data_IF_454445380880
#
_entry.id   IF_454445380880
#
_cell.length_a   1.000
_cell.length_b   1.000
_cell.length_c   1.000
_cell.angle_alpha   90.00
_cell.angle_beta   90.00
_cell.angle_gamma   90.00
#
_symmetry.space_group_name_H-M   'P 1'
#
loop_
_entity.id
_entity.type
_entity.pdbx_description
1 polymer ?
#
# COMPACT_ATOMS: atom_id res chain seq x y z
N UNK A 1 16.58 -32.93 -26.75
CA UNK A 1 15.59 -32.55 -25.92
C UNK A 1 16.43 -31.26 -25.43
N UNK A 2 15.94 -29.66 -26.14
CA UNK A 2 16.67 -28.55 -26.11
C UNK A 2 16.39 -27.76 -24.47
N UNK A 3 17.71 -27.42 -23.44
CA UNK A 3 17.54 -26.73 -22.37
C UNK A 3 18.16 -25.20 -22.39
N UNK A 4 17.43 -24.56 -22.35
CA UNK A 4 17.69 -23.18 -21.83
C UNK A 4 17.92 -22.75 -20.58
N UNK A 5 19.24 -22.59 -20.11
CA UNK A 5 19.84 -22.23 -18.63
C UNK A 5 19.91 -21.02 -18.59
N UNK A 6 19.60 -20.00 -17.38
CA UNK A 6 19.23 -18.56 -17.02
C UNK A 6 19.49 -18.51 -15.54
N UNK A 7 20.60 -17.76 -15.07
CA UNK A 7 20.74 -17.33 -13.98
C UNK A 7 19.86 -17.18 -13.35
N UNK A 8 18.72 -17.39 -11.89
CA UNK A 8 18.78 -16.12 -10.68
C UNK A 8 19.37 -16.38 -9.81
N UNK A 9 19.71 -14.98 -9.39
CA UNK A 9 20.56 -14.48 -8.07
C UNK A 9 19.99 -15.53 -6.88
N UNK A 10 21.39 -16.81 -7.11
CA UNK A 10 21.08 -17.57 -6.00
C UNK A 10 20.92 -19.01 -6.67
N UNK A 11 20.26 -19.46 -7.92
CA UNK A 11 20.06 -20.53 -7.83
C UNK A 11 19.83 -20.98 -9.87
N UNK A 12 20.43 -22.17 -10.17
CA UNK A 12 20.22 -21.92 -11.58
C UNK A 12 18.39 -22.61 -11.74
N UNK A 13 17.85 -22.25 -12.56
CA UNK A 13 16.50 -22.37 -13.16
C UNK A 13 16.73 -23.40 -14.41
N UNK A 14 16.48 -24.61 -14.49
CA UNK A 14 16.24 -25.33 -15.96
C UNK A 14 14.35 -25.45 -16.29
N UNK A 15 14.73 -24.36 -17.59
CA UNK A 15 13.13 -24.41 -18.38
C UNK A 15 13.38 -25.74 -19.29
N UNK A 16 12.63 -26.65 -19.21
CA UNK A 16 12.36 -28.12 -19.97
C UNK A 16 11.07 -27.62 -20.77
N UNK A 17 10.57 -27.35 -22.07
CA UNK A 17 9.93 -27.60 -23.20
C UNK A 17 9.49 -28.83 -23.66
N UNK A 18 8.68 -29.42 -23.50
CA UNK A 18 7.60 -30.21 -23.99
C UNK A 18 6.99 -30.04 -25.30
N UNK A 19 7.06 -31.09 -25.74
CA UNK A 19 6.45 -31.56 -27.36
C UNK A 19 5.10 -31.58 -27.52
N UNK A 20 4.02 -30.94 -27.03
CA UNK A 20 2.74 -30.99 -26.83
C UNK A 20 2.39 -30.20 -27.79
N UNK A 21 1.23 -30.20 -28.43
CA UNK A 21 0.39 -28.92 -29.72
C UNK A 21 -0.39 -28.06 -29.19
N UNK A 22 0.19 -27.80 -27.29
CA UNK A 22 -0.23 -26.40 -27.36
C UNK A 22 0.37 -25.09 -27.80
N UNK A 23 0.65 -24.08 -28.20
CA UNK A 23 0.61 -22.89 -28.43
C UNK A 23 2.27 -22.76 -28.29
N UNK A 24 3.20 -22.67 -29.22
CA UNK A 24 4.04 -22.37 -29.85
C UNK A 24 4.35 -20.85 -29.37
N UNK A 25 5.05 -20.02 -28.92
CA UNK A 25 6.09 -18.95 -29.18
C UNK A 25 7.26 -19.27 -29.25
N UNK A 26 7.72 -19.00 -30.49
CA UNK A 26 8.73 -19.53 -31.79
C UNK A 26 10.33 -18.80 -30.22
N UNK A 27 11.02 -20.06 -30.65
CA UNK A 27 12.02 -19.62 -30.24
C UNK A 27 13.17 -18.07 -30.43
N UNK A 28 12.82 -17.46 -31.54
CA UNK A 28 12.85 -16.15 -31.75
C UNK A 28 12.64 -15.17 -30.52
N UNK A 29 11.35 -15.41 -30.17
CA UNK A 29 10.97 -14.73 -28.96
C UNK A 29 11.98 -14.70 -27.31
N UNK A 30 13.00 -15.27 -27.32
CA UNK A 30 13.64 -15.56 -25.98
C UNK A 30 15.39 -15.86 -26.69
N UNK A 31 16.31 -14.69 -26.84
CA UNK A 31 17.80 -14.34 -27.47
C UNK A 31 18.27 -15.02 -26.19
N UNK A 32 19.11 -15.91 -26.66
CA UNK A 32 20.17 -15.57 -25.12
C UNK A 32 20.85 -14.60 -24.93
N UNK A 33 21.12 -14.24 -23.21
CA UNK A 33 21.56 -13.24 -23.02
C UNK A 33 20.27 -12.12 -22.55
N UNK A 34 18.66 -12.34 -22.31
CA UNK A 34 17.61 -11.58 -22.54
C UNK A 34 17.25 -11.91 -20.78
N UNK A 35 16.83 -11.37 -20.12
CA UNK A 35 16.45 -10.88 -19.01
C UNK A 35 14.82 -10.96 -18.50
N UNK A 36 14.23 -11.55 -17.46
CA UNK A 36 12.97 -12.03 -17.96
C UNK A 36 12.18 -12.13 -16.44
N UNK A 37 10.82 -11.57 -16.38
CA UNK A 37 10.37 -11.35 -15.26
C UNK A 37 8.98 -12.69 -15.02
N UNK A 38 9.05 -13.72 -14.39
CA UNK A 38 8.16 -14.54 -13.93
C UNK A 38 7.24 -14.37 -13.08
N UNK A 39 5.83 -14.18 -13.93
CA UNK A 39 4.78 -14.07 -12.85
C UNK A 39 4.09 -15.75 -12.74
N UNK A 40 4.54 -16.20 -11.81
CA UNK A 40 4.81 -17.48 -10.76
C UNK A 40 2.61 -18.09 -10.56
N UNK A 41 1.77 -17.04 -10.47
CA UNK A 41 0.27 -17.30 -9.77
C UNK A 41 -0.58 -16.60 -10.08
N UNK A 42 -0.72 -17.46 -11.26
CA UNK A 42 -2.28 -16.64 -12.14
C UNK A 42 -3.40 -17.86 -12.10
N UNK A 43 -4.36 -17.51 -12.32
CA UNK A 43 -5.99 -18.23 -12.14
C UNK A 43 -6.03 -19.27 -13.18
N UNK A 44 -4.89 -19.22 -13.86
CA UNK A 44 -4.49 -20.65 -14.97
C UNK A 44 -3.31 -21.37 -15.46
N UNK A 45 -3.18 -21.53 -13.72
CA UNK A 45 -2.03 -22.58 -13.34
C UNK A 45 -2.42 -23.50 -12.95
N UNK A 46 -1.92 -24.87 -13.61
CA UNK A 46 -3.18 -25.95 -13.11
C UNK A 46 -1.58 -26.63 -11.98
N UNK A 47 -1.98 -27.80 -11.28
CA UNK A 47 -1.59 -27.81 -10.07
C UNK A 47 -0.50 -29.34 -10.69
N UNK A 48 0.76 -28.92 -10.40
CA UNK A 48 1.76 -30.05 -10.85
C UNK A 48 3.14 -29.81 -11.50
N UNK A 49 4.31 -29.64 -11.07
CA UNK A 49 5.91 -29.56 -12.07
C UNK A 49 5.46 -27.96 -12.86
N UNK A 50 6.33 -26.90 -12.77
CA UNK A 50 6.18 -25.84 -12.90
C UNK A 50 6.03 -25.55 -14.06
N UNK A 51 5.46 -24.38 -14.38
CA UNK A 51 5.11 -24.33 -16.00
C UNK A 51 4.34 -23.02 -16.27
N UNK A 52 4.88 -22.54 -17.09
CA UNK A 52 4.62 -21.41 -17.57
C UNK A 52 3.52 -21.39 -18.87
N UNK A 53 2.54 -20.41 -18.33
CA UNK A 53 1.14 -20.07 -19.68
C UNK A 53 0.97 -19.04 -19.52
N UNK A 54 0.64 -18.60 -20.53
CA UNK A 54 -0.03 -18.48 -21.82
C UNK A 54 -1.34 -18.49 -21.78
N UNK A 55 -1.78 -17.90 -21.01
CA UNK A 55 -2.87 -17.16 -21.26
C UNK A 55 -3.66 -16.36 -20.45
N UNK A 56 -2.69 -15.25 -19.55
CA UNK A 56 -2.74 -14.61 -18.48
C UNK A 56 -2.60 -13.11 -19.01
N UNK A 57 -2.90 -12.30 -18.33
CA UNK A 57 -3.17 -10.49 -18.71
C UNK A 57 -2.56 -9.90 -18.71
N UNK A 58 -0.82 -10.30 -18.70
CA UNK A 58 -0.20 -9.97 -19.11
C UNK A 58 0.56 -10.27 -20.08
N UNK A 59 1.55 -9.60 -21.13
CA UNK A 59 2.53 -9.76 -22.11
C UNK A 59 3.53 -8.51 -22.21
N UNK A 60 4.49 -9.15 -21.67
CA UNK A 60 5.78 -7.92 -20.50
C UNK A 60 7.02 -8.66 -21.90
N UNK A 61 7.99 -7.84 -22.41
CA UNK A 61 9.16 -7.65 -23.00
C UNK A 61 10.12 -6.42 -22.52
N UNK A 62 11.27 -6.85 -21.76
CA UNK A 62 12.32 -6.45 -20.87
C UNK A 62 13.10 -5.79 -22.60
N UNK A 63 13.52 -4.96 -22.57
CA UNK A 63 14.56 -4.26 -23.78
C UNK A 63 15.16 -2.93 -22.80
N UNK A 64 16.57 -2.84 -22.83
CA UNK A 64 17.54 -2.03 -22.36
C UNK A 64 17.26 -1.23 -21.20
N UNK A 65 16.34 -2.10 -20.34
CA UNK A 65 16.10 -1.03 -19.38
C UNK A 65 14.24 -0.84 -19.32
N UNK A 66 13.71 -1.13 -19.92
CA UNK A 66 12.18 -0.74 -20.26
C UNK A 66 11.66 -1.81 -20.45
N UNK A 67 10.29 -1.76 -20.15
CA UNK A 67 8.80 -2.92 -19.95
C UNK A 67 8.03 -2.62 -21.24
N UNK A 68 7.76 -3.60 -21.84
CA UNK A 68 7.06 -3.26 -23.20
C UNK A 68 5.85 -4.32 -23.32
N UNK A 69 4.49 -3.61 -23.10
CA UNK A 69 3.33 -4.66 -23.57
C UNK A 69 2.65 -4.26 -22.77
N UNK A 70 1.51 -5.56 -22.41
CA UNK A 70 0.17 -5.27 -21.84
C UNK A 70 0.27 -5.35 -20.30
N UNK A 71 0.77 -4.10 -19.67
CA UNK A 71 1.24 -3.82 -18.44
C UNK A 71 0.21 -3.69 -17.44
N UNK A 72 -0.84 -3.71 -17.89
CA UNK A 72 -2.20 -3.36 -16.42
C UNK A 72 -3.54 -4.36 -17.03
N UNK A 73 -2.73 -5.71 -18.19
CA UNK A 73 -3.88 -6.57 -17.93
C UNK A 73 -4.92 -6.29 -19.10
N UNK A 74 -4.77 -5.99 -20.11
CA UNK A 74 -5.68 -4.81 -21.39
C UNK A 74 -4.76 -6.08 -22.66
N UNK A 75 -5.90 -7.21 -23.36
CA UNK A 75 -5.08 -7.45 -24.21
C UNK A 75 -4.50 -7.24 -25.67
N UNK A 76 -4.93 -5.36 -25.95
CA UNK A 76 -4.79 -4.94 -27.00
C UNK A 76 -3.71 -3.47 -26.15
N UNK A 77 -3.11 -3.62 -25.22
CA UNK A 77 -2.35 -2.63 -24.48
C UNK A 77 -1.03 -2.64 -24.81
N UNK A 78 -0.51 -1.70 -25.22
CA UNK A 78 1.10 -1.65 -25.45
C UNK A 78 1.84 -0.35 -24.76
N UNK A 79 1.93 -0.48 -23.36
CA UNK A 79 2.56 0.59 -22.67
C UNK A 79 4.01 0.28 -22.14
N UNK A 80 4.75 1.33 -22.75
CA UNK A 80 6.69 1.36 -22.31
C UNK A 80 6.66 1.74 -20.96
N UNK A 81 7.64 1.44 -19.89
CA UNK A 81 7.83 2.04 -18.37
C UNK A 81 8.95 1.57 -18.41
N UNK A 82 9.97 2.24 -17.35
CA UNK A 82 10.98 1.75 -16.95
C UNK A 82 10.87 0.41 -16.14
N UNK A 83 11.85 -0.86 -15.99
CA UNK A 83 11.54 -1.41 -15.34
C UNK A 83 11.78 -2.12 -13.74
N UNK A 84 12.77 -0.44 -13.47
CA UNK A 84 12.19 -0.24 -11.91
C UNK A 84 10.61 0.33 -11.47
N UNK A 85 10.18 0.40 -12.20
CA UNK A 85 8.52 1.29 -12.29
C UNK A 85 7.62 -0.17 -12.39
N UNK A 86 8.25 -0.92 -13.40
CA UNK A 86 7.55 -2.32 -13.70
C UNK A 86 7.47 -3.12 -11.93
N UNK A 87 8.58 -3.52 -11.43
CA UNK A 87 8.94 -3.85 -10.70
C UNK A 87 8.68 -3.54 -9.19
N UNK A 88 8.48 -2.19 -9.13
CA UNK A 88 7.49 -1.52 -7.73
C UNK A 88 6.12 -2.15 -8.18
N UNK A 89 5.39 -1.73 -9.34
CA UNK A 89 3.95 -2.11 -9.89
C UNK A 89 4.03 -3.45 -9.39
N UNK A 90 4.12 -4.45 -9.47
CA UNK A 90 4.38 -6.12 -9.22
C UNK A 90 4.54 -6.61 -8.18
N UNK A 91 5.36 -6.21 -7.18
CA UNK A 91 5.87 -6.37 -5.75
C UNK A 91 5.57 -5.29 -4.85
N UNK A 92 4.74 -5.15 -4.15
CA UNK A 92 4.74 -4.73 -2.74
C UNK A 92 5.73 -5.41 -2.21
N UNK A 93 7.02 -5.08 -2.11
CA UNK A 93 7.87 -6.22 -1.31
C UNK A 93 7.72 -5.96 0.10
N UNK A 94 8.18 -6.91 1.14
CA UNK A 94 7.97 -6.81 2.58
C UNK A 94 8.49 -5.60 3.23
N UNK A 95 7.73 -4.81 3.97
CA UNK A 95 8.67 -3.49 4.93
C UNK A 95 8.23 -3.52 6.05
N UNK A 96 9.29 -3.09 7.04
CA UNK A 96 8.84 -2.18 7.88
C UNK A 96 9.45 -1.02 8.63
N UNK A 97 9.10 -0.17 8.89
CA UNK A 97 9.18 1.47 8.96
C UNK A 97 9.07 1.58 10.31
N UNK A 98 9.78 2.05 11.10
CA UNK A 98 9.57 2.61 12.21
C UNK A 98 10.10 3.87 12.23
N UNK A 99 9.67 5.20 12.64
CA UNK A 99 9.95 6.97 12.54
C UNK A 99 9.47 7.55 13.78
N UNK A 100 10.40 8.60 13.88
CA UNK A 100 9.67 9.51 14.95
C UNK A 100 9.25 10.93 14.38
N UNK A 101 8.90 11.69 14.62
CA UNK A 101 8.36 13.27 14.17
C UNK A 101 7.95 13.91 15.12
N UNK A 102 7.41 15.19 14.63
CA UNK A 102 7.08 16.21 15.12
C UNK A 102 6.46 17.21 14.35
N UNK A 103 5.20 18.25 14.66
CA UNK A 103 4.80 18.63 13.47
C UNK A 103 4.11 19.66 13.92
N UNK A 104 3.87 21.07 14.05
CA UNK A 104 3.16 22.30 14.19
C UNK A 104 2.08 22.57 13.29
N UNK A 105 1.33 23.24 14.16
CA UNK A 105 -0.10 23.30 13.62
C UNK A 105 -0.26 23.74 12.68
N UNK A 106 -1.23 23.65 11.38
CA UNK A 106 -1.43 23.80 9.97
C UNK A 106 -0.33 23.26 9.47
N UNK A 107 1.17 22.61 10.13
CA UNK A 107 1.87 22.31 8.77
C UNK A 107 1.41 20.78 8.41
N UNK A 108 1.86 20.25 6.95
CA UNK A 108 2.01 19.12 7.03
C UNK A 108 3.23 18.60 7.26
N UNK A 109 2.85 17.02 7.66
CA UNK A 109 4.51 15.84 8.02
C UNK A 109 3.88 14.89 7.10
N UNK A 110 5.69 14.52 6.57
CA UNK A 110 5.85 13.36 5.43
C UNK A 110 6.83 12.56 5.32
N UNK A 111 6.99 11.52 5.40
CA UNK A 111 7.54 10.25 5.61
C UNK A 111 7.31 9.14 4.40
N UNK A 112 8.32 9.60 3.30
CA UNK A 112 8.41 8.01 2.78
C UNK A 112 8.37 6.56 3.51
N UNK A 113 7.86 5.46 2.70
CA UNK A 113 8.33 4.28 3.33
C UNK A 113 7.70 3.11 1.83
N UNK A 114 8.25 1.63 1.86
CA UNK A 114 7.87 1.03 1.18
C UNK A 114 8.25 0.63 0.08
N UNK A 115 9.23 2.26 0.16
CA UNK A 115 9.77 2.12 -2.16
C UNK A 115 8.98 2.64 -1.91
N UNK A 116 7.70 2.82 -2.44
CA UNK A 116 6.18 3.23 -2.92
C UNK A 116 4.86 4.00 -2.14
N UNK A 117 5.06 3.61 -0.62
CA UNK A 117 4.25 4.40 -0.09
C UNK A 117 5.06 5.73 0.40
N UNK A 118 4.01 7.12 1.05
CA UNK A 118 4.26 7.83 1.77
C UNK A 118 3.56 7.95 2.95
N UNK A 119 3.95 8.00 4.30
CA UNK A 119 2.78 8.43 5.11
C UNK A 119 2.63 9.97 5.32
N UNK A 120 1.85 10.40 5.45
CA UNK A 120 1.18 12.07 5.67
C UNK A 120 0.58 12.16 6.94
N UNK A 121 0.47 13.11 8.10
CA UNK A 121 -0.49 13.98 8.51
C UNK A 121 -0.27 15.23 8.24
N UNK A 122 -1.84 14.71 7.20
CA UNK A 122 -2.29 16.15 6.40
C UNK A 122 -2.88 16.78 7.38
N UNK A 123 -2.81 18.72 7.02
CA UNK A 123 -3.36 19.66 8.18
C UNK A 123 -4.63 19.41 7.71
N UNK A 124 -5.60 19.74 9.22
CA UNK A 124 -6.94 19.75 8.71
C UNK A 124 -7.21 21.07 9.86
N UNK A 125 -8.76 21.58 9.96
CA UNK A 125 -9.25 22.41 11.26
C UNK A 125 -8.89 21.52 12.22
N UNK A 126 -8.55 22.02 13.11
CA UNK A 126 -8.25 21.70 14.87
C UNK A 126 -7.41 20.50 15.01
N UNK A 127 -6.33 19.81 13.80
CA UNK A 127 -5.09 18.89 13.83
C UNK A 127 -4.73 18.45 12.63
N UNK A 128 -4.68 17.27 12.42
CA UNK A 128 -4.23 16.36 11.56
C UNK A 128 -5.04 14.91 11.09
N UNK A 129 -5.15 14.77 9.75
CA UNK A 129 -5.79 13.21 8.98
C UNK A 129 -4.55 12.18 8.99
N UNK A 130 -4.27 11.27 9.62
CA UNK A 130 -3.39 10.01 9.20
C UNK A 130 -3.94 9.58 7.62
N UNK A 131 -2.77 9.86 6.69
CA UNK A 131 -3.07 9.48 5.60
C UNK A 131 -1.95 8.67 5.11
N UNK A 132 -2.06 7.59 3.94
CA UNK A 132 -1.36 6.92 3.18
C UNK A 132 -0.96 7.15 2.02
N UNK A 133 -0.55 7.21 1.47
CA UNK A 133 -0.55 7.23 -0.30
C UNK A 133 0.50 6.56 -0.90
N UNK A 134 0.03 5.91 -1.76
CA UNK A 134 0.72 5.36 -3.11
C UNK A 134 1.46 6.15 -4.00
N UNK A 135 3.01 6.61 -4.67
CA UNK A 135 3.43 7.28 -5.48
C UNK A 135 2.59 7.61 -6.56
N UNK A 136 2.40 8.72 -6.87
CA UNK A 136 1.78 9.27 -8.08
C UNK A 136 0.08 8.89 -8.16
N UNK A 137 -0.57 8.64 -7.10
CA UNK A 137 -1.79 8.55 -6.31
C UNK A 137 -2.55 9.66 -5.51
N UNK A 138 -3.86 10.35 -5.28
CA UNK A 138 -4.21 10.73 -4.77
C UNK A 138 -4.89 10.29 -3.43
N UNK A 139 -5.55 9.24 -3.64
CA UNK A 139 -6.41 8.42 -3.01
C UNK A 139 -5.63 8.00 -1.30
N UNK A 140 -6.35 8.11 -0.42
CA UNK A 140 -6.09 7.54 1.00
C UNK A 140 -6.12 6.19 0.86
N UNK A 141 -4.96 5.54 1.02
CA UNK A 141 -4.99 3.75 1.30
C UNK A 141 -5.46 3.52 2.97
N UNK A 142 -5.38 4.42 3.46
CA UNK A 142 -5.94 4.57 5.01
C UNK A 142 -7.45 4.18 5.55
N UNK A 143 -7.97 4.71 4.71
CA UNK A 143 -9.75 5.23 4.64
C UNK A 143 -10.20 3.89 5.07
N UNK A 144 -9.95 2.78 5.29
CA UNK A 144 -10.43 1.65 5.69
C UNK A 144 -10.58 1.09 7.18
N UNK A 145 -10.14 1.94 7.78
CA UNK A 145 -9.41 1.90 9.26
C UNK A 145 -10.53 1.03 10.05
N UNK A 146 -10.87 0.09 10.42
CA UNK A 146 -11.92 -0.31 11.34
C UNK A 146 -11.76 0.57 12.76
N UNK A 147 -13.12 -0.06 14.10
CA UNK A 147 -14.28 -0.56 12.93
C UNK A 147 -15.24 -0.34 12.40
N UNK A 148 -15.94 -1.32 11.89
CA UNK A 148 -16.99 -0.99 10.80
C UNK A 148 -18.47 -1.22 11.33
N UNK A 149 -18.64 -1.72 12.32
CA UNK A 149 -19.68 -1.93 13.21
C UNK A 149 -19.80 -1.34 14.76
N UNK A 150 -18.82 -0.32 14.45
CA UNK A 150 -18.78 0.79 16.12
C UNK A 150 -18.68 2.13 15.17
N UNK A 151 -18.72 2.57 16.25
CA UNK A 151 -17.58 4.22 15.83
C UNK A 151 -16.01 4.05 15.17
N UNK A 152 -15.43 3.96 13.81
CA UNK A 152 -14.64 3.88 13.61
C UNK A 152 -13.33 4.38 14.40
N UNK A 153 -11.90 3.77 14.19
CA UNK A 153 -10.87 4.14 15.04
C UNK A 153 -10.98 5.82 13.86
N UNK A 154 -11.06 6.74 14.86
CA UNK A 154 -10.69 8.24 13.97
C UNK A 154 -9.33 8.01 13.57
N UNK A 155 -9.32 8.18 12.08
CA UNK A 155 -7.71 9.02 11.83
C UNK A 155 -7.11 10.46 11.88
N UNK A 156 -8.64 10.88 12.29
CA UNK A 156 -8.39 12.48 12.68
C UNK A 156 -7.88 12.75 13.89
N UNK A 157 -7.06 13.28 14.41
CA UNK A 157 -6.23 13.91 15.45
C UNK A 157 -6.57 15.38 15.73
N UNK A 158 -7.72 15.25 16.48
CA UNK A 158 -7.59 16.73 16.85
C UNK A 158 -7.85 16.86 18.38
N UNK A 159 -7.61 18.81 19.22
CA UNK A 159 -6.98 18.63 20.59
C UNK A 159 -7.92 17.90 21.36
N UNK A 160 -9.37 17.90 21.34
CA UNK A 160 -9.98 17.83 22.42
C UNK A 160 -10.06 15.51 22.18
N UNK A 161 -9.15 15.01 21.43
CA UNK A 161 -8.53 13.73 21.80
C UNK A 161 -7.97 13.60 23.18
N UNK A 162 -7.23 14.71 23.01
CA UNK A 162 -5.77 14.98 24.11
C UNK A 162 -6.05 15.55 25.40
N UNK A 163 -7.72 16.41 25.47
CA UNK A 163 -8.21 17.17 26.60
C UNK A 163 -8.44 15.83 27.89
N UNK A 164 -8.24 16.69 28.91
CA UNK A 164 -8.67 16.36 30.59
C UNK A 164 -9.92 16.65 30.36
N UNK A 165 -11.25 16.21 30.64
CA UNK A 165 -12.72 16.62 30.53
C UNK A 165 -13.41 17.44 28.89
N UNK A 166 -13.35 16.34 27.66
CA UNK A 166 -14.05 16.57 26.51
C UNK A 166 -15.53 16.37 26.76
N UNK A 167 -15.96 17.17 27.96
CA UNK A 167 -17.42 17.14 27.96
C UNK A 167 -17.84 18.50 27.37
N UNK A 168 -17.04 19.50 27.63
CA UNK A 168 -17.35 20.84 27.21
C UNK A 168 -17.41 21.32 25.42
N UNK A 169 -16.59 20.63 24.78
CA UNK A 169 -16.48 21.13 23.51
C UNK A 169 -17.94 19.94 23.01
N UNK A 170 -18.74 21.10 22.13
CA UNK A 170 -20.03 21.17 21.96
C UNK A 170 -20.37 20.29 20.11
N UNK A 171 -18.80 20.09 19.65
CA UNK A 171 -18.88 19.19 18.19
C UNK A 171 -17.95 18.06 18.57
N UNK A 172 -18.49 17.08 19.25
CA UNK A 172 -17.50 16.11 19.46
C UNK A 172 -18.33 14.85 18.70
N UNK A 173 -17.64 14.12 17.96
CA UNK A 173 -18.49 12.85 17.49
C UNK A 173 -18.52 11.46 18.45
N UNK A 174 -18.12 11.48 19.55
CA UNK A 174 -18.16 10.43 20.23
C UNK A 174 -18.14 11.01 21.70
N UNK A 175 -18.85 10.15 22.72
CA UNK A 175 -19.37 10.51 24.08
C UNK A 175 -17.80 10.91 24.85
N UNK A 176 -17.17 11.54 25.76
CA UNK A 176 -15.93 11.72 26.64
C UNK A 176 -14.93 10.53 26.63
N UNK A 177 -15.84 9.25 27.16
CA UNK A 177 -15.32 8.05 27.29
C UNK A 177 -14.53 7.15 26.63
N UNK A 178 -14.93 7.48 25.00
CA UNK A 178 -14.57 7.03 23.60
C UNK A 178 -13.56 7.66 23.22
N UNK A 179 -13.16 8.63 23.90
CA UNK A 179 -12.27 9.59 22.97
C UNK A 179 -10.95 8.83 22.86
N UNK A 180 -10.77 8.80 21.37
CA UNK A 180 -9.12 7.86 20.61
C UNK A 180 -8.03 8.00 21.44
N UNK A 181 -7.83 9.06 22.19
CA UNK A 181 -6.67 9.40 22.83
C UNK A 181 -5.26 9.21 22.25
N UNK A 182 -4.15 9.07 23.10
CA UNK A 182 -2.57 9.15 21.98
C UNK A 182 -2.55 8.33 21.59
N UNK A 183 -3.53 7.35 21.03
CA UNK A 183 -2.93 5.60 19.87
C UNK A 183 -3.97 5.64 18.62
N UNK A 184 -3.28 5.67 18.05
CA UNK A 184 -4.23 5.55 16.26
C UNK A 184 -3.50 4.21 15.70
N UNK A 185 -4.19 3.22 15.32
CA UNK A 185 -4.20 1.46 14.71
C UNK A 185 -5.36 2.09 13.15
N UNK A 186 -4.46 2.06 12.04
CA UNK A 186 -4.71 2.07 10.82
C UNK A 186 -4.17 0.76 9.98
N UNK A 187 -5.18 0.69 8.72
CA UNK A 187 -4.45 -0.33 8.11
C UNK A 187 -4.87 0.18 6.57
N UNK A 188 -3.64 -0.11 5.53
CA UNK A 188 -3.56 0.17 4.24
C UNK A 188 -3.37 -0.83 3.30
N UNK A 189 -4.01 0.12 1.73
CA UNK A 189 -3.75 -1.45 1.08
C UNK A 189 -4.19 -0.60 -0.65
N UNK A 190 -2.79 -0.88 -1.15
CA UNK A 190 -3.12 -0.16 -2.75
C UNK A 190 -4.32 -0.51 -3.45
N UNK A 191 -5.15 -1.66 -3.23
CA UNK A 191 -6.59 -2.33 -3.61
C UNK A 191 -7.87 -0.73 -2.80
N UNK A 192 -7.13 -0.25 -2.51
CA UNK A 192 -8.71 0.41 -1.86
C UNK A 192 -8.66 1.79 -3.14
N UNK A 193 -9.72 2.32 -2.99
CA UNK A 193 -10.15 3.07 -4.35
C UNK A 193 -9.34 2.70 -5.45
N UNK A 194 -9.02 1.10 -5.60
CA UNK A 194 -9.20 0.93 -6.87
C UNK A 194 -10.14 -0.10 -7.47
N UNK A 195 -9.94 -1.66 -6.34
CA UNK A 195 -10.91 -2.79 -6.60
C UNK A 195 -11.96 -3.02 -5.15
N UNK A 196 -11.51 -2.13 -3.99
CA UNK A 196 -12.46 -2.14 -2.79
C UNK A 196 -12.58 -0.41 -2.93
N UNK A 197 -13.66 -0.37 -2.89
CA UNK A 197 -14.51 1.06 -1.94
C UNK A 197 -15.40 0.46 -0.58
N UNK A 198 -16.42 1.94 -0.71
CA UNK A 198 -16.90 2.04 0.02
C UNK A 198 -18.43 1.82 0.26
N UNK A 199 -19.42 0.93 1.25
CA UNK A 199 -18.38 0.23 2.50
C UNK A 199 -17.73 -1.08 1.71
N UNK A 200 -16.63 -1.12 2.73
CA UNK A 200 -15.85 -2.67 2.50
C UNK A 200 -17.23 -3.96 2.66
N UNK A 201 -16.62 -4.99 1.94
CA UNK A 201 -17.16 -6.62 2.50
C UNK A 201 -16.29 -7.02 3.42
N UNK A 202 -16.55 -7.75 4.35
CA UNK A 202 -15.82 -8.16 5.46
C UNK A 202 -14.65 -9.17 4.61
N UNK A 203 -14.30 -9.49 3.90
CA UNK A 203 -13.35 -10.56 3.31
C UNK A 203 -12.31 -9.50 2.53
N UNK A 204 -13.21 -8.36 1.99
CA UNK A 204 -11.89 -7.28 1.13
C UNK A 204 -11.17 -6.37 2.48
N UNK A 205 -11.93 -6.60 3.70
CA UNK A 205 -10.75 -5.85 4.58
C UNK A 205 -9.92 -6.51 5.15
N UNK A 206 -10.23 -8.27 5.49
CA UNK A 206 -9.26 -8.74 5.40
C UNK A 206 -8.15 -8.63 4.64
N UNK A 207 -7.90 -8.68 3.57
CA UNK A 207 -6.79 -8.32 2.90
C UNK A 207 -6.48 -7.46 2.65
N UNK A 208 -7.41 -6.02 2.95
CA UNK A 208 -6.70 -4.87 3.64
C UNK A 208 -5.63 -4.93 4.95
N UNK A 209 -6.29 -5.87 5.77
CA UNK A 209 -5.94 -5.85 6.52
C UNK A 209 -4.39 -6.64 6.83
N UNK A 210 -4.08 -7.76 5.77
CA UNK A 210 -3.19 -8.63 5.39
C UNK A 210 -2.12 -8.02 4.51
N UNK A 211 -2.55 -7.10 4.13
CA UNK A 211 -1.32 -6.42 2.95
C UNK A 211 -0.83 -5.12 4.35
N UNK A 212 -1.22 -4.15 4.76
CA UNK A 212 -0.17 -2.95 5.63
C UNK A 212 -0.90 -2.46 6.79
N UNK A 213 -0.42 -2.74 7.73
CA UNK A 213 -0.62 -2.53 9.21
C UNK A 213 0.10 -0.88 9.34
N UNK A 214 -0.37 0.12 10.09
CA UNK A 214 -0.05 0.86 10.91
C UNK A 214 -0.43 1.81 12.20
N UNK A 215 0.56 1.42 12.91
CA UNK A 215 0.02 2.34 14.62
C UNK A 215 1.04 3.84 14.75
N UNK A 216 0.18 4.82 14.82
CA UNK A 216 1.07 6.19 15.18
C UNK A 216 0.64 6.29 16.83
N UNK A 217 1.70 6.66 17.53
CA UNK A 217 1.40 7.02 19.00
C UNK A 217 2.10 8.71 19.40
N UNK A 218 0.92 9.51 20.25
CA UNK A 218 1.43 10.72 20.68
C UNK A 218 2.35 10.61 21.87
N UNK A 219 3.52 11.00 21.70
CA UNK A 219 4.42 10.65 22.44
C UNK A 219 4.26 12.34 23.69
N UNK A 220 3.96 13.65 22.86
CA UNK A 220 4.00 14.42 23.39
C UNK A 220 3.40 15.63 22.56
N UNK A 221 2.42 16.49 23.76
CA UNK A 221 1.83 17.98 22.61
C UNK A 221 1.53 18.92 23.68
N UNK A 222 1.61 19.74 22.51
CA UNK A 222 0.74 21.09 23.52
C UNK A 222 -0.44 21.57 22.99
N UNK A 223 -1.25 22.14 23.80
CA UNK A 223 -2.63 22.13 23.39
C UNK A 223 -2.70 23.78 23.39
N UNK A 224 -3.53 24.53 22.94
CA UNK A 224 -4.06 26.05 23.27
C UNK A 224 -5.19 25.94 22.89
N UNK A 225 -5.83 26.86 23.97
CA UNK A 225 -7.49 27.08 23.49
C UNK A 225 -7.72 28.00 22.07
N UNK A 226 -8.91 27.32 21.76
CA UNK A 226 -9.88 28.08 20.69
C UNK A 226 -10.89 28.61 20.87
N UNK A 227 -11.67 29.49 19.91
CA UNK A 227 -12.22 30.84 20.53
C UNK A 227 -13.49 29.99 20.68
N UNK A 228 -14.19 28.68 20.75
CA UNK A 228 -15.02 27.64 20.69
C UNK A 228 -14.98 26.79 21.80
N UNK A 229 -14.08 27.37 22.75
CA UNK A 229 -13.34 27.13 24.02
C UNK A 229 -13.07 24.94 24.20
N UNK A 230 -12.50 24.40 22.99
CA UNK A 230 -12.49 23.37 22.77
C UNK A 230 -10.71 23.52 22.19
N UNK A 231 -9.90 22.82 22.89
CA UNK A 231 -8.89 23.10 23.01
C UNK A 231 -7.84 22.48 21.05
N UNK A 232 -7.71 23.49 20.63
CA UNK A 232 -6.32 22.85 19.44
C UNK A 232 -4.58 21.82 19.25
N UNK A 233 -4.24 21.75 18.71
CA UNK A 233 -3.11 21.03 18.70
C UNK A 233 -2.30 22.43 18.48
N UNK A 234 -1.61 22.96 19.36
CA UNK A 234 -0.19 23.48 18.48
C UNK A 234 0.94 23.11 18.01
N UNK A 235 1.42 21.79 18.70
CA UNK A 235 2.55 20.72 18.09
C UNK A 235 1.98 19.49 18.95
N UNK A 236 2.82 18.20 17.96
CA UNK A 236 2.80 17.23 18.68
C UNK A 236 4.03 16.41 18.43
N UNK A 237 4.70 15.40 19.67
CA UNK A 237 5.78 14.86 18.73
C UNK A 237 4.87 13.49 19.16
N UNK A 238 5.64 12.64 17.99
CA UNK A 238 4.84 11.01 17.67
C UNK A 238 5.76 10.20 16.73
N UNK A 239 5.51 9.46 17.56
CA UNK A 239 6.30 7.70 16.56
C UNK A 239 5.06 7.08 15.44
N UNK A 240 5.85 6.85 14.64
CA UNK A 240 4.65 5.65 13.61
C UNK A 240 5.71 4.37 13.51
N UNK A 241 5.05 2.86 13.31
CA UNK A 241 4.82 1.62 13.39
C UNK A 241 4.65 1.48 12.06
N UNK A 242 5.19 1.20 11.04
CA UNK A 242 4.46 0.46 9.67
C UNK A 242 4.84 -0.74 9.08
N UNK A 243 4.00 -1.71 8.82
CA UNK A 243 4.47 -3.06 8.50
C UNK A 243 3.58 -3.21 7.25
N UNK A 244 4.32 -4.21 6.14
CA UNK A 244 3.46 -4.95 5.11
C UNK A 244 3.75 -5.12 4.24
N UNK A 245 3.34 -5.81 2.69
CA UNK A 245 3.94 -6.21 2.02
C UNK A 245 3.49 -7.85 1.60
N UNK A 246 4.35 -8.27 0.22
CA UNK A 246 4.07 -9.76 0.41
C UNK A 246 4.75 -10.43 0.82
#
# INVERSE_FOLDING_TARGET
>A
METLKGEVLGSEMVVQMEKGRAFRTGQARFPVGSEWILALNGPSSKSGVFTLSHCGEYRLRVKKGEVIGSIDGRPSEQKRMALDVLKRKIHYPRFQAIFKGSVSQGKRFQQPFGEQFVFFLEPMPGGWEVVVKEHGREENLARLTPPFHFVPNPRFIVGWHLFEGPSECPEREYLEWNAPGVHRAFIFSPEVGEKIDYPPKAHELEKVQRFGRGSLSIEKFKLQPAADGCPVIEWMEFSVRLEGGY
#
